data_IF_794420764403
#
_entry.id   IF_794420764403
#
_cell.length_a   1.000
_cell.length_b   1.000
_cell.length_c   1.000
_cell.angle_alpha   90.00
_cell.angle_beta   90.00
_cell.angle_gamma   90.00
#
_symmetry.space_group_name_H-M   'P 1'
#
loop_
_entity.id
_entity.type
_entity.pdbx_description
1 polymer ?
#
# COMPACT_ATOMS: atom_id res chain seq x y z
N UNK A 1 29.65 -5.75 21.92
CA UNK A 1 28.87 -5.25 22.05
C UNK A 1 28.15 -4.91 20.70
N UNK A 2 27.40 -4.88 19.86
CA UNK A 2 27.10 -4.23 18.91
C UNK A 2 26.05 -3.11 19.49
N UNK A 3 26.69 -1.88 18.89
CA UNK A 3 26.05 -0.76 19.52
C UNK A 3 24.13 -0.63 18.83
N UNK A 4 23.06 -1.18 19.45
CA UNK A 4 22.15 -1.11 18.69
C UNK A 4 21.24 0.14 17.96
N UNK A 5 20.95 -0.21 16.60
CA UNK A 5 20.97 1.12 15.65
C UNK A 5 19.66 1.52 16.34
N UNK A 6 19.70 3.02 16.29
CA UNK A 6 18.54 3.83 16.71
C UNK A 6 18.16 5.30 15.31
N UNK A 7 17.08 4.27 15.12
CA UNK A 7 16.64 4.83 13.68
C UNK A 7 16.25 6.50 13.64
N UNK A 8 16.47 8.03 13.14
CA UNK A 8 14.80 8.77 13.70
C UNK A 8 14.10 8.95 12.80
N UNK A 9 14.28 8.94 11.46
CA UNK A 9 13.04 9.52 10.52
C UNK A 9 12.70 7.91 9.22
N UNK A 10 12.14 7.09 10.62
CA UNK A 10 11.07 6.05 9.43
C UNK A 10 10.42 6.14 8.69
N UNK A 11 10.84 5.81 7.16
CA UNK A 11 9.43 5.59 6.38
C UNK A 11 8.82 4.50 6.34
N UNK A 12 7.44 4.07 6.75
CA UNK A 12 6.88 2.52 6.37
C UNK A 12 5.76 2.10 5.68
N UNK A 13 6.00 1.87 4.24
CA UNK A 13 5.17 2.00 2.85
C UNK A 13 4.29 0.58 3.13
N UNK A 14 2.90 1.31 2.96
CA UNK A 14 1.59 -0.09 3.30
C UNK A 14 0.83 -0.21 4.40
N UNK A 15 1.44 0.81 5.62
CA UNK A 15 1.48 0.80 6.89
C UNK A 15 -0.34 1.29 7.43
N UNK A 16 -1.81 1.41 6.77
CA UNK A 16 -2.94 1.59 6.19
C UNK A 16 -3.25 -0.35 5.96
N UNK A 17 -2.32 -1.03 6.01
CA UNK A 17 -2.79 -2.54 5.60
C UNK A 17 -2.28 -3.40 6.90
N UNK A 18 -2.77 -4.22 6.91
CA UNK A 18 -2.94 -5.46 8.26
C UNK A 18 -1.18 -5.43 9.04
N UNK A 19 -0.27 -6.01 8.70
CA UNK A 19 0.45 -6.39 9.77
C UNK A 19 1.49 -5.06 9.62
N UNK A 20 1.65 -3.85 8.53
CA UNK A 20 2.56 -2.79 8.69
C UNK A 20 1.76 -1.58 9.60
N UNK A 21 0.77 -1.77 10.09
CA UNK A 21 -0.08 -1.10 11.20
C UNK A 21 -0.09 -1.39 12.21
N UNK A 22 0.03 -2.78 12.60
CA UNK A 22 0.44 -2.64 14.06
C UNK A 22 2.12 -2.46 14.16
N UNK A 23 2.73 -3.01 13.30
CA UNK A 23 4.29 -2.63 13.65
C UNK A 23 4.56 -0.82 13.49
N UNK A 24 3.44 -0.22 12.92
CA UNK A 24 3.89 1.38 12.62
C UNK A 24 3.17 2.00 14.35
N UNK A 25 1.79 1.71 14.59
CA UNK A 25 1.38 1.68 15.75
C UNK A 25 1.99 1.71 16.89
N UNK A 26 3.00 0.40 17.25
CA UNK A 26 3.77 -0.28 18.00
C UNK A 26 5.20 0.69 17.82
N UNK A 27 5.82 1.00 17.29
CA UNK A 27 6.67 2.32 16.89
C UNK A 27 6.36 3.65 17.86
N UNK A 28 5.41 3.81 17.16
CA UNK A 28 4.88 5.18 17.68
C UNK A 28 4.68 5.65 18.93
N UNK A 29 3.79 4.32 19.43
CA UNK A 29 3.78 4.06 20.79
C UNK A 29 5.16 4.20 21.87
N UNK A 30 5.97 3.63 21.31
CA UNK A 30 6.83 2.95 22.45
C UNK A 30 7.92 3.74 22.16
N UNK A 31 8.58 4.70 20.59
CA UNK A 31 9.52 5.22 20.38
C UNK A 31 8.82 7.13 20.25
N UNK A 32 8.34 7.74 21.04
CA UNK A 32 8.24 8.77 20.59
C UNK A 32 8.82 10.14 19.92
N UNK A 33 10.44 9.54 20.93
CA UNK A 33 11.80 10.18 19.51
C UNK A 33 11.48 10.05 18.17
N UNK A 34 10.81 8.79 17.63
CA UNK A 34 11.41 8.53 15.91
C UNK A 34 9.77 9.50 15.65
N UNK A 35 10.27 9.96 14.56
CA UNK A 35 9.59 10.51 13.09
C UNK A 35 8.77 9.19 12.26
N UNK A 36 7.51 8.68 12.53
CA UNK A 36 7.08 8.01 11.66
C UNK A 36 6.36 8.50 10.42
N UNK A 37 6.67 8.51 8.91
CA UNK A 37 6.03 8.77 8.00
C UNK A 37 5.53 7.66 7.02
N UNK A 38 4.47 7.38 6.92
CA UNK A 38 3.84 6.23 6.28
C UNK A 38 3.04 7.17 4.64
N UNK A 39 3.54 6.28 4.16
CA UNK A 39 3.29 6.03 2.72
C UNK A 39 3.08 5.42 1.84
N UNK A 40 1.28 5.54 1.61
CA UNK A 40 0.14 4.13 1.35
C UNK A 40 -0.99 4.49 0.16
N UNK A 41 -1.28 3.86 -0.72
CA UNK A 41 -2.26 3.83 -1.82
C UNK A 41 -3.93 4.13 -1.19
N UNK A 42 -3.67 3.09 -0.38
CA UNK A 42 -4.97 2.73 0.02
C UNK A 42 -5.65 1.91 -0.69
N UNK A 43 -5.12 0.76 -1.14
CA UNK A 43 -5.51 -0.14 -1.86
C UNK A 43 -7.03 -0.97 -1.44
N UNK A 44 -7.21 -2.09 -2.38
CA UNK A 44 -8.53 -2.55 -1.35
C UNK A 44 -8.27 -3.22 0.03
N UNK A 45 -7.28 -3.48 -0.05
CA UNK A 45 -6.92 -3.88 1.42
C UNK A 45 -6.34 -3.09 2.57
N UNK A 46 -6.30 -2.25 2.32
CA UNK A 46 -5.55 -0.69 3.42
C UNK A 46 -7.42 -0.20 3.92
N UNK A 47 -6.90 0.39 5.36
CA UNK A 47 -7.37 1.01 5.61
C UNK A 47 -7.20 2.23 7.00
N UNK A 48 -7.29 3.24 6.97
CA UNK A 48 -7.14 4.61 7.95
C UNK A 48 -7.43 4.06 8.92
N UNK A 49 -8.86 3.37 9.46
CA UNK A 49 -8.60 2.92 10.63
C UNK A 49 -7.95 2.27 11.04
N UNK A 50 -7.38 1.46 11.04
CA UNK A 50 -5.89 0.87 11.45
C UNK A 50 -4.79 1.46 11.99
N UNK A 51 -5.00 2.68 11.68
CA UNK A 51 -3.83 4.00 11.58
C UNK A 51 -4.75 4.78 13.22
N UNK A 52 -5.94 4.63 13.96
CA UNK A 52 -6.32 5.41 14.72
C UNK A 52 -5.52 5.80 15.83
N UNK A 53 -4.75 4.36 16.07
CA UNK A 53 -4.61 4.59 17.40
C UNK A 53 -3.25 5.56 17.61
N UNK A 54 -2.69 5.80 16.77
CA UNK A 54 -1.49 6.59 16.48
C UNK A 54 -1.89 7.86 15.37
N UNK A 55 -3.31 8.45 14.88
CA UNK A 55 -3.56 9.81 14.44
C UNK A 55 -3.13 11.07 14.58
N UNK A 56 -3.24 11.05 16.71
CA UNK A 56 -2.99 12.38 17.28
C UNK A 56 -1.50 12.33 17.65
N UNK A 57 -0.84 11.12 17.68
CA UNK A 57 0.55 11.37 17.90
C UNK A 57 1.31 12.60 16.91
N UNK A 58 2.30 13.03 17.74
CA UNK A 58 3.20 14.98 17.15
C UNK A 58 4.36 13.84 16.40
N UNK A 59 4.30 12.42 16.20
CA UNK A 59 5.45 12.03 15.94
C UNK A 59 5.00 11.23 14.16
N UNK A 60 3.80 11.67 14.00
CA UNK A 60 2.83 10.54 12.74
C UNK A 60 2.75 11.56 11.94
N UNK A 61 2.96 10.87 10.62
CA UNK A 61 2.69 11.41 9.25
C UNK A 61 2.07 10.51 8.29
N UNK A 62 1.07 10.96 7.58
CA UNK A 62 0.65 10.11 6.85
C UNK A 62 0.21 10.87 5.36
N UNK A 63 0.61 10.12 4.38
CA UNK A 63 0.89 10.37 2.91
C UNK A 63 0.43 9.59 2.36
N UNK A 64 -0.94 9.87 1.69
CA UNK A 64 -1.35 8.89 0.40
C UNK A 64 -0.81 8.81 -0.76
N UNK A 65 -0.37 7.73 -1.60
CA UNK A 65 0.48 7.76 -2.78
C UNK A 65 1.14 6.59 -2.90
N UNK A 66 1.17 6.41 -4.30
CA UNK A 66 2.11 5.11 -4.96
C UNK A 66 3.35 5.29 -4.58
N UNK A 67 3.98 3.81 -4.51
CA UNK A 67 5.70 3.89 -4.25
C UNK A 67 6.40 3.60 -5.60
N UNK A 68 5.31 3.34 -6.60
CA UNK A 68 5.74 3.52 -7.82
C UNK A 68 5.90 4.69 -9.00
N UNK A 69 5.75 5.61 -8.11
CA UNK A 69 5.98 7.53 -8.00
C UNK A 69 7.30 7.40 -7.65
N UNK A 70 8.24 7.49 -8.63
CA UNK A 70 9.76 7.73 -8.20
C UNK A 70 9.43 9.68 -8.19
N UNK A 71 9.11 10.10 -7.96
CA UNK A 71 9.12 11.62 -7.58
C UNK A 71 9.02 12.37 -6.67
N UNK A 72 7.82 11.24 -6.19
CA UNK A 72 7.00 11.43 -4.98
C UNK A 72 7.70 10.74 -3.68
N UNK A 73 8.54 9.05 -4.28
CA UNK A 73 9.90 8.89 -3.17
C UNK A 73 10.84 9.67 -3.30
N UNK A 74 11.37 9.90 -4.34
CA UNK A 74 12.40 11.14 -3.80
C UNK A 74 12.22 12.21 -3.42
N UNK A 75 11.05 12.72 -3.45
CA UNK A 75 10.19 14.08 -2.68
C UNK A 75 10.62 13.44 -1.07
N UNK A 76 9.52 12.47 -0.96
CA UNK A 76 9.41 12.11 1.12
C UNK A 76 10.86 12.04 1.28
N UNK A 77 11.63 11.15 0.55
CA UNK A 77 12.98 10.99 1.10
C UNK A 77 13.90 12.09 1.85
N UNK A 78 13.87 12.92 0.66
CA UNK A 78 14.76 14.35 0.74
C UNK A 78 13.97 15.29 2.05
N UNK A 79 12.52 15.32 2.08
CA UNK A 79 11.68 16.45 2.39
C UNK A 79 11.76 16.05 4.24
N UNK A 80 11.68 14.67 4.63
CA UNK A 80 11.47 14.12 5.59
C UNK A 80 12.05 13.59 6.28
N UNK A 81 13.80 13.91 5.44
CA UNK A 81 15.08 13.33 5.95
C UNK A 81 15.07 11.56 6.31
N UNK A 82 14.52 10.95 6.05
CA UNK A 82 14.26 9.44 5.89
C UNK A 82 15.60 8.82 5.86
N UNK A 83 15.59 8.56 7.42
CA UNK A 83 17.15 7.51 7.64
C UNK A 83 16.82 6.22 7.50
N UNK A 84 15.44 5.32 7.37
CA UNK A 84 15.24 4.28 7.67
C UNK A 84 14.20 3.99 6.69
N UNK A 85 13.67 2.36 6.06
CA UNK A 85 12.62 2.62 5.23
C UNK A 85 12.23 1.33 5.73
N UNK A 86 11.26 0.46 6.27
CA UNK A 86 10.44 -0.29 6.52
C UNK A 86 9.47 -0.74 5.29
N UNK A 87 9.93 -1.65 4.05
CA UNK A 87 9.04 -1.52 2.87
C UNK A 87 7.86 -2.86 3.12
N UNK A 88 6.64 -2.54 3.85
CA UNK A 88 5.39 -3.62 3.46
C UNK A 88 4.57 -3.65 1.98
N UNK A 89 4.66 -2.64 1.47
CA UNK A 89 3.81 -2.27 0.95
C UNK A 89 4.00 -3.42 -0.73
N UNK A 90 3.14 -3.93 -0.74
CA UNK A 90 3.00 -5.18 -1.44
C UNK A 90 1.47 -5.53 -2.21
N UNK A 91 1.44 -6.40 -3.02
CA UNK A 91 0.10 -6.76 -3.59
C UNK A 91 0.23 -8.36 -3.17
N UNK A 92 -0.78 -9.19 -2.43
CA UNK A 92 -0.48 -10.31 -1.40
C UNK A 92 -1.47 -11.65 -1.70
N UNK A 93 -2.81 -11.17 -2.72
CA UNK A 93 -3.70 -12.32 -2.35
C UNK A 93 -3.04 -13.52 -3.43
N UNK A 94 -2.52 -14.66 -3.41
CA UNK A 94 -2.70 -15.61 -4.08
C UNK A 94 -3.36 -15.75 -5.15
N UNK A 95 -4.52 -15.98 -5.03
CA UNK A 95 -5.54 -16.17 -6.27
C UNK A 95 -6.01 -15.27 -6.84
N UNK A 96 -5.51 -14.37 -6.00
CA UNK A 96 -5.48 -12.97 -7.16
C UNK A 96 -4.39 -12.48 -7.99
N UNK A 97 -3.35 -13.26 -7.42
CA UNK A 97 -2.35 -13.31 -8.43
C UNK A 97 -2.02 -14.28 -10.04
N UNK A 98 -3.02 -14.73 -10.14
CA UNK A 98 -3.29 -16.14 -10.88
C UNK A 98 -4.11 -14.71 -12.65
N UNK A 99 -4.85 -14.54 -11.93
CA UNK A 99 -5.80 -13.10 -13.11
C UNK A 99 -5.17 -11.91 -12.71
N UNK A 100 -4.37 -11.71 -12.56
CA UNK A 100 -3.57 -9.78 -12.76
C UNK A 100 -2.06 -10.05 -12.04
N UNK A 101 -1.38 -10.79 -12.97
CA UNK A 101 0.15 -11.26 -12.60
C UNK A 101 1.10 -9.71 -12.78
N UNK A 102 0.43 -8.93 -13.72
CA UNK A 102 1.05 -7.76 -13.96
C UNK A 102 1.09 -6.48 -12.71
N UNK A 103 0.16 -6.62 -12.60
CA UNK A 103 -0.28 -5.68 -11.17
C UNK A 103 0.73 -6.28 -9.86
N UNK A 104 0.70 -7.66 -9.79
CA UNK A 104 2.05 -7.82 -8.69
C UNK A 104 2.88 -7.99 -9.18
N UNK A 105 3.31 -7.37 -10.27
CA UNK A 105 4.97 -7.23 -10.79
C UNK A 105 5.55 -5.49 -10.87
N UNK A 106 4.08 -5.00 -11.14
CA UNK A 106 4.16 -3.92 -11.00
C UNK A 106 4.67 -3.39 -9.41
N UNK A 107 3.45 -3.54 -8.80
CA UNK A 107 3.64 -3.18 -7.20
C UNK A 107 4.90 -3.80 -6.52
N UNK A 108 5.13 -4.90 -6.69
CA UNK A 108 5.96 -5.85 -5.93
C UNK A 108 7.70 -5.54 -6.30
N UNK A 109 7.85 -5.51 -7.44
CA UNK A 109 8.88 -5.67 -8.25
C UNK A 109 9.47 -4.65 -8.44
N UNK A 110 8.23 -3.48 -9.81
CA UNK A 110 8.86 -1.88 -10.02
C UNK A 110 8.33 -1.00 -8.90
N UNK A 111 7.75 -1.23 -7.85
CA UNK A 111 7.58 -0.32 -7.07
C UNK A 111 8.86 -0.78 -5.72
N UNK A 112 9.27 -2.12 -5.27
CA UNK A 112 11.01 -2.03 -4.92
C UNK A 112 11.79 -1.45 -5.01
N UNK A 113 11.92 -1.64 -6.51
CA UNK A 113 12.70 -1.01 -7.51
C UNK A 113 13.05 0.61 -7.63
N UNK A 114 11.92 1.55 -7.54
CA UNK A 114 11.43 2.82 -7.09
C UNK A 114 11.90 3.06 -5.78
N UNK A 115 11.55 2.38 -4.97
CA UNK A 115 12.30 2.67 -3.62
C UNK A 115 13.96 2.71 -3.87
N UNK A 116 14.32 1.39 -3.93
CA UNK A 116 15.93 1.30 -4.01
C UNK A 116 16.42 2.61 -5.26
N UNK A 117 16.25 2.79 -5.84
CA UNK A 117 16.84 3.87 -7.03
C UNK A 117 16.84 5.38 -6.30
N UNK A 118 16.22 5.19 -5.32
CA UNK A 118 15.51 6.52 -4.39
C UNK A 118 16.61 6.38 -3.73
N UNK A 119 16.82 5.62 -2.82
CA UNK A 119 17.71 5.19 -1.99
C UNK A 119 19.26 5.28 -1.77
N UNK A 120 19.66 4.69 -3.35
CA UNK A 120 20.47 5.07 -4.00
C UNK A 120 21.28 6.15 -4.51
N UNK A 121 20.17 7.63 -5.06
CA UNK A 121 20.42 8.71 -5.03
C UNK A 121 20.30 9.36 -4.20
N UNK A 122 19.84 9.07 -3.11
CA UNK A 122 19.71 10.43 -2.03
C UNK A 122 20.75 10.02 -1.10
N UNK A 123 21.36 8.12 -0.98
CA UNK A 123 22.52 8.16 0.06
C UNK A 123 22.50 8.34 1.29
N UNK A 124 21.31 8.73 1.91
CA UNK A 124 21.20 8.94 3.09
C UNK A 124 20.22 7.62 3.95
N UNK A 125 19.83 6.87 3.21
CA UNK A 125 19.76 5.36 3.95
C UNK A 125 20.42 5.10 4.99
N UNK A 126 20.43 4.62 6.34
CA UNK A 126 20.93 3.33 7.34
C UNK A 126 20.49 2.29 7.50
N UNK A 127 18.97 1.94 6.97
CA UNK A 127 18.63 1.07 7.34
C UNK A 127 17.37 0.51 6.33
N UNK A 128 17.64 -0.72 5.38
CA UNK A 128 16.44 -0.33 4.62
C UNK A 128 15.45 -2.33 4.81
N UNK A 129 14.86 -2.01 5.09
CA UNK A 129 13.97 -3.15 5.80
C UNK A 129 13.23 -3.81 4.60
N UNK A 130 13.30 -4.58 3.81
CA UNK A 130 12.28 -5.71 2.83
C UNK A 130 11.56 -6.54 3.34
N UNK A 131 10.40 -6.54 3.58
CA UNK A 131 9.44 -7.58 4.16
C UNK A 131 8.57 -8.59 2.96
N UNK A 132 9.36 -9.61 3.35
CA UNK A 132 8.72 -10.37 2.10
C UNK A 132 8.03 -11.86 3.26
N UNK A 133 8.18 -12.87 2.36
CA UNK A 133 6.99 -13.89 2.28
C UNK A 133 7.81 -15.55 2.86
N UNK A 134 7.49 -16.45 3.64
CA UNK A 134 8.25 -17.97 3.22
C UNK A 134 7.75 -18.59 2.04
N UNK A 135 6.61 -18.11 1.60
CA UNK A 135 6.58 -18.75 0.08
C UNK A 135 7.44 -18.29 -0.86
N UNK A 136 8.41 -17.86 -0.85
CA UNK A 136 9.39 -17.38 -1.72
C UNK A 136 10.16 -18.75 -1.38
N UNK A 137 10.57 -19.48 -0.79
CA UNK A 137 11.88 -20.75 -0.10
C UNK A 137 10.46 -21.66 -1.46
N UNK A 138 9.16 -21.61 -1.84
CA UNK A 138 8.09 -23.02 -2.46
C UNK A 138 8.18 -23.56 -1.41
N UNK A 139 7.23 -24.96 -2.01
CA UNK A 139 7.01 -26.06 -0.56
C UNK A 139 8.19 -26.82 0.14
N UNK A 140 7.36 -27.09 1.29
CA UNK A 140 8.34 -28.14 2.03
C UNK A 140 8.10 -29.58 1.84
N UNK A 141 9.32 -30.11 2.06
CA UNK A 141 8.45 -32.08 1.43
C UNK A 141 7.81 -32.17 3.13
N UNK A 142 6.79 -32.89 3.04
CA UNK A 142 6.13 -33.70 4.49
C UNK A 142 6.59 -33.82 5.53
N UNK A 143 7.95 -34.87 5.29
CA UNK A 143 9.28 -35.82 5.91
C UNK A 143 10.29 -34.39 6.65
N UNK A 144 10.34 -33.49 5.57
CA UNK A 144 11.34 -32.40 6.31
C UNK A 144 11.61 -32.13 7.63
N UNK A 145 12.48 -32.70 8.69
CA UNK A 145 12.67 -32.52 9.65
C UNK A 145 13.26 -31.16 10.19
N UNK A 146 14.14 -30.66 9.14
CA UNK A 146 14.76 -28.97 9.37
C UNK A 146 13.58 -27.92 8.65
N UNK A 147 13.30 -26.98 8.69
CA UNK A 147 12.80 -25.73 8.17
C UNK A 147 13.87 -25.38 7.23
N UNK A 148 13.34 -24.25 5.83
CA UNK A 148 14.23 -23.30 5.25
C UNK A 148 14.74 -22.38 6.45
N UNK A 149 15.89 -22.55 6.25
CA UNK A 149 16.91 -21.30 6.66
C UNK A 149 17.32 -20.29 6.12
N UNK A 150 17.69 -19.32 6.38
CA UNK A 150 17.77 -18.01 5.37
C UNK A 150 18.75 -18.01 3.88
N UNK A 151 19.48 -19.05 3.86
CA UNK A 151 20.22 -19.55 3.00
C UNK A 151 19.71 -20.57 2.04
N UNK A 152 18.38 -20.99 2.36
CA UNK A 152 17.65 -21.81 1.53
C UNK A 152 17.34 -21.41 -0.16
N UNK A 153 17.44 -22.04 -1.02
CA UNK A 153 17.18 -21.31 -2.28
C UNK A 153 15.96 -20.52 -2.29
N UNK A 154 15.37 -19.91 -3.37
CA UNK A 154 14.02 -19.24 -3.73
C UNK A 154 13.35 -20.41 -4.28
N UNK A 155 12.47 -20.81 -4.71
CA UNK A 155 11.96 -21.72 -5.27
C UNK A 155 10.17 -21.65 -5.31
N UNK A 156 9.87 -19.78 -5.71
CA UNK A 156 8.07 -19.63 -5.41
C UNK A 156 7.64 -20.75 -6.73
N UNK A 157 6.51 -20.83 -6.47
CA UNK A 157 5.22 -21.69 -6.95
C UNK A 157 4.30 -21.06 -7.74
N UNK A 158 4.14 -19.39 -6.93
CA UNK A 158 3.04 -18.85 -7.89
C UNK A 158 3.45 -17.33 -8.58
N UNK A 159 2.38 -16.61 -9.24
CA UNK A 159 2.86 -15.34 -9.47
C UNK A 159 3.13 -14.83 -8.39
N UNK A 160 2.37 -14.09 -7.08
CA UNK A 160 2.74 -13.49 -6.11
C UNK A 160 3.82 -14.15 -5.58
N UNK A 161 4.31 -15.31 -4.81
CA UNK A 161 5.78 -15.54 -4.59
C UNK A 161 6.88 -15.26 -5.55
N UNK A 162 6.43 -15.52 -6.45
CA UNK A 162 7.32 -15.70 -7.89
C UNK A 162 7.53 -13.99 -8.14
N UNK A 163 6.70 -12.44 -7.78
CA UNK A 163 6.76 -10.99 -7.47
C UNK A 163 7.95 -10.97 -6.71
N UNK A 164 8.16 -11.58 -4.95
CA UNK A 164 8.40 -11.60 -3.88
C UNK A 164 9.83 -12.15 -4.15
N UNK A 165 10.16 -12.87 -4.89
CA UNK A 165 11.28 -13.21 -4.53
C UNK A 165 12.17 -12.27 -5.50
N UNK A 166 11.54 -11.96 -6.77
CA UNK A 166 12.26 -10.70 -7.66
C UNK A 166 12.29 -9.85 -7.32
N UNK A 167 11.47 -9.02 -6.18
CA UNK A 167 11.75 -7.85 -5.51
C UNK A 167 13.20 -8.12 -4.87
N UNK A 168 13.32 -9.54 -3.70
CA UNK A 168 14.17 -9.53 -2.69
C UNK A 168 15.84 -9.70 -4.28
N UNK A 169 15.66 -10.37 -4.99
CA UNK A 169 16.98 -10.47 -6.03
C UNK A 169 17.63 -8.86 -5.99
N UNK A 170 16.29 -7.96 -6.39
CA UNK A 170 16.82 -7.24 -7.05
C UNK A 170 16.98 -6.14 -5.43
N UNK A 171 16.78 -6.34 -4.29
CA UNK A 171 17.08 -5.83 -3.02
C UNK A 171 18.75 -6.06 -2.59
N UNK A 172 18.99 -7.40 -3.23
CA UNK A 172 19.97 -8.17 -2.59
C UNK A 172 21.21 -7.20 -3.64
N UNK A 173 20.86 -7.36 -4.98
CA UNK A 173 22.20 -6.57 -5.94
C UNK A 173 22.10 -5.77 -5.98
N UNK A 174 21.01 -4.84 -5.13
CA UNK A 174 21.43 -3.15 -4.86
C UNK A 174 22.68 -3.15 -3.42
N UNK A 175 22.23 -4.17 -2.28
CA UNK A 175 22.91 -3.98 -1.60
C UNK A 175 24.65 -4.30 -1.67
N UNK A 176 24.65 -5.36 -2.76
CA UNK A 176 26.20 -5.82 -3.32
C UNK A 176 26.74 -5.01 -3.88
N UNK A 177 25.93 -3.92 -4.80
CA UNK A 177 26.57 -3.32 -5.88
C UNK A 177 26.58 -2.26 -5.56
N UNK A 178 25.91 -1.29 -4.67
CA UNK A 178 25.88 0.36 -4.32
C UNK A 178 25.76 0.17 -2.89
N UNK A 179 26.20 -0.89 -1.61
CA UNK A 179 26.10 -0.85 -0.42
C UNK A 179 25.17 -0.22 0.16
N UNK A 180 23.87 -0.50 -0.17
CA UNK A 180 22.86 -0.13 0.06
C UNK A 180 22.38 -1.01 1.47
N UNK A 181 22.01 -0.34 2.97
CA UNK A 181 21.68 -1.13 4.34
C UNK A 181 20.98 -1.78 4.54
N UNK A 182 20.77 -2.61 3.14
CA UNK A 182 19.25 -3.64 3.23
C UNK A 182 19.32 -5.18 4.45
N UNK A 183 17.97 -4.99 4.64
CA UNK A 183 17.61 -6.32 5.69
C UNK A 183 16.66 -7.11 4.99
N UNK A 184 16.45 -8.02 4.96
CA UNK A 184 15.35 -9.21 4.23
C UNK A 184 14.07 -9.50 5.13
N UNK A 185 13.06 -9.80 5.39
CA UNK A 185 12.41 -10.50 6.42
C UNK A 185 11.81 -11.68 5.41
N UNK A 186 11.30 -12.53 5.97
CA UNK A 186 10.98 -13.69 5.41
C UNK A 186 9.80 -14.37 6.69
N UNK A 187 7.99 -14.04 6.56
CA UNK A 187 7.50 -14.11 7.82
C UNK A 187 6.12 -15.62 7.45
N UNK A 188 6.39 -16.55 8.34
CA UNK A 188 5.22 -17.15 8.07
C UNK A 188 3.59 -16.27 7.95
N UNK A 189 2.14 -17.56 7.82
CA UNK A 189 1.00 -16.55 7.80
C UNK A 189 1.31 -15.55 9.29
N UNK A 190 0.37 -14.48 9.26
CA UNK A 190 0.19 -13.75 10.01
C UNK A 190 -1.39 -13.42 10.31
N UNK A 191 -1.85 -13.15 11.17
CA UNK A 191 -3.29 -13.22 11.88
C UNK A 191 -3.48 -12.83 12.84
N UNK A 192 -4.49 -11.57 12.61
CA UNK A 192 -4.85 -11.13 13.70
C UNK A 192 -5.78 -9.98 13.82
N UNK A 193 -6.65 -8.98 14.19
CA UNK A 193 -6.95 -7.69 14.45
C UNK A 193 -6.83 -7.10 12.64
N UNK A 194 -7.65 -6.17 12.21
CA UNK A 194 -7.38 -5.60 11.03
C UNK A 194 -7.02 -6.70 9.87
N UNK A 195 -6.59 -7.23 9.82
CA UNK A 195 -6.74 -8.35 8.83
C UNK A 195 -7.71 -8.65 7.90
N UNK A 196 -7.85 -8.58 6.26
CA UNK A 196 -8.54 -7.93 5.49
C UNK A 196 -9.41 -9.62 5.09
N UNK A 197 -11.15 -9.53 5.52
CA UNK A 197 -11.48 -10.85 5.35
C UNK A 197 -11.02 -11.33 4.08
N UNK A 198 -10.45 -11.07 3.10
CA UNK A 198 -10.31 -12.83 1.99
C UNK A 198 -9.42 -13.75 2.74
N UNK A 199 -8.57 -13.59 3.80
CA UNK A 199 -7.77 -14.11 4.10
C UNK A 199 -8.00 -15.31 5.53
N UNK A 200 -7.83 -16.41 5.87
CA UNK A 200 -8.36 -17.39 5.97
C UNK A 200 -9.23 -17.84 7.34
N UNK A 201 -8.57 -16.93 8.13
CA UNK A 201 -8.40 -16.93 9.54
C UNK A 201 -10.30 -15.67 9.53
N UNK A 202 -9.84 -14.81 9.24
CA UNK A 202 -10.81 -13.61 9.20
C UNK A 202 -12.19 -13.59 7.89
N UNK A 203 -12.12 -14.99 7.19
CA UNK A 203 -12.59 -15.37 6.47
C UNK A 203 -13.88 -16.50 7.00
N UNK A 204 -13.57 -17.26 7.69
CA UNK A 204 -14.07 -17.92 8.69
C UNK A 204 -14.98 -17.65 10.05
N UNK A 205 -13.96 -16.71 10.58
CA UNK A 205 -15.00 -15.75 11.72
C UNK A 205 -15.86 -15.30 11.08
N UNK A 206 -15.89 -14.12 10.28
CA UNK A 206 -16.82 -13.60 9.51
C UNK A 206 -18.38 -14.75 9.25
N UNK A 207 -18.04 -16.11 8.59
CA UNK A 207 -18.89 -16.61 8.23
C UNK A 207 -19.83 -17.14 9.52
N UNK A 208 -18.60 -18.04 9.93
CA UNK A 208 -19.03 -18.61 11.74
C UNK A 208 -20.14 -17.47 12.13
N UNK A 209 -19.78 -16.59 12.23
CA UNK A 209 -20.44 -15.19 12.53
C UNK A 209 -21.82 -14.84 12.12
N UNK A 210 -21.96 -15.48 10.83
CA UNK A 210 -23.19 -15.31 9.94
C UNK A 210 -23.83 -16.73 10.50
N UNK A 211 -23.43 -17.81 10.29
CA UNK A 211 -23.55 -19.31 10.54
C UNK A 211 -23.78 -19.40 9.13
N UNK A 212 -22.76 -19.08 8.41
CA UNK A 212 -22.59 -19.44 6.87
C UNK A 212 -21.43 -20.53 6.90
N UNK A 213 -21.20 -21.84 5.99
CA UNK A 213 -20.59 -22.62 5.53
C UNK A 213 -19.31 -22.34 5.60
N UNK A 214 -18.20 -22.23 6.12
CA UNK A 214 -16.44 -22.21 5.75
C UNK A 214 -16.10 -23.18 4.92
N UNK A 215 -15.49 -22.31 3.54
CA UNK A 215 -15.31 -22.80 2.52
C UNK A 215 -13.97 -23.49 3.00
N UNK A 216 -13.16 -24.98 2.39
CA UNK A 216 -12.03 -25.29 2.49
C UNK A 216 -11.40 -26.03 1.39
N UNK A 217 -10.81 -25.40 0.79
CA UNK A 217 -9.68 -25.57 -0.55
C UNK A 217 -9.43 -26.99 -0.57
N UNK A 218 -9.59 -28.13 -1.52
CA UNK A 218 -9.20 -29.59 -1.42
C UNK A 218 -9.57 -30.05 -0.33
N UNK A 219 -8.36 -30.74 0.12
CA UNK A 219 -9.15 -31.43 1.52
C UNK A 219 -8.84 -30.85 2.94
N UNK A 220 -8.01 -29.80 2.70
CA UNK A 220 -7.37 -29.02 3.61
C UNK A 220 -6.62 -29.54 4.85
N UNK A 221 -5.96 -30.42 3.93
CA UNK A 221 -4.80 -31.12 4.93
C UNK A 221 -3.62 -30.47 4.49
N UNK A 222 -3.63 -28.96 4.07
CA UNK A 222 -2.27 -28.11 4.13
C UNK A 222 -2.36 -27.37 5.10
N UNK A 223 -0.51 -27.80 5.54
CA UNK A 223 0.02 -27.33 6.36
C UNK A 223 0.59 -25.51 6.71
N UNK A 224 0.00 -25.14 7.76
CA UNK A 224 0.91 -23.75 8.21
C UNK A 224 1.06 -23.01 9.29
N UNK A 225 2.38 -22.43 9.46
CA UNK A 225 2.46 -21.97 10.82
C UNK A 225 1.91 -20.45 10.75
N UNK A 226 1.13 -20.58 11.95
CA UNK A 226 0.71 -19.32 12.24
C UNK A 226 1.04 -18.39 13.14
N UNK A 227 1.67 -16.81 12.79
CA UNK A 227 2.00 -16.38 14.52
C UNK A 227 0.98 -15.20 14.63
N UNK A 228 0.98 -14.44 15.69
CA UNK A 228 -0.12 -13.89 16.21
C UNK A 228 0.86 -12.33 15.43
N UNK A 229 -0.40 -11.22 15.36
CA UNK A 229 0.42 -9.57 14.40
C UNK A 229 1.40 -9.32 15.37
N UNK A 230 0.93 -8.67 16.79
CA UNK A 230 1.36 -8.15 17.38
C UNK A 230 3.36 -8.80 17.78
N UNK A 231 3.08 -10.16 17.86
CA UNK A 231 4.33 -11.16 18.06
C UNK A 231 5.08 -10.40 16.74
N UNK A 232 4.66 -10.34 16.07
CA UNK A 232 5.25 -9.86 14.76
C UNK A 232 5.68 -8.64 14.33
N UNK A 233 4.94 -7.74 14.73
CA UNK A 233 5.33 -6.01 14.90
C UNK A 233 6.13 -6.43 16.20
N UNK A 234 6.32 -6.71 17.39
CA UNK A 234 7.79 -7.10 18.10
C UNK A 234 9.26 -7.86 17.43
N UNK A 235 8.67 -8.74 16.66
CA UNK A 235 9.53 -9.49 15.43
C UNK A 235 10.38 -7.91 14.79
N UNK A 236 9.56 -7.40 14.22
CA UNK A 236 10.09 -6.22 13.22
C UNK A 236 10.57 -5.31 13.98
N UNK A 237 10.01 -4.63 15.39
CA UNK A 237 10.62 -4.35 16.07
C UNK A 237 12.26 -4.49 16.85
N UNK A 238 12.61 -5.64 16.97
CA UNK A 238 13.64 -6.00 17.30
C UNK A 238 14.61 -6.49 15.62
N UNK A 239 14.36 -6.33 14.61
CA UNK A 239 15.29 -6.54 13.60
C UNK A 239 15.25 -5.09 12.79
N UNK A 240 14.56 -4.02 13.40
CA UNK A 240 14.89 -2.69 13.19
C UNK A 240 15.84 -2.16 13.85
N UNK A 241 16.16 -2.85 15.37
CA UNK A 241 17.43 -2.41 16.21
C UNK A 241 18.77 -3.19 16.58
N UNK A 242 18.67 -4.61 16.32
CA UNK A 242 19.32 -5.73 16.34
C UNK A 242 19.28 -6.05 14.96
N UNK A 243 18.93 -6.06 14.35
CA UNK A 243 19.31 -6.74 13.12
C UNK A 243 20.81 -6.18 12.27
N UNK A 244 21.84 -7.24 11.64
CA UNK A 244 22.58 -6.71 10.79
C UNK A 244 22.26 -6.63 9.63
N UNK A 245 23.07 -5.75 8.82
CA UNK A 245 22.90 -5.16 7.61
C UNK A 245 23.31 -6.64 7.01
N UNK A 246 22.88 -6.32 5.63
CA UNK A 246 22.83 -7.74 4.38
C UNK A 246 22.41 -9.07 4.78
N UNK A 247 21.74 -8.97 6.24
CA UNK A 247 21.17 -10.28 6.11
C UNK A 247 19.95 -10.66 6.06
N UNK A 248 19.48 -11.13 6.00
CA UNK A 248 17.90 -12.44 5.86
C UNK A 248 17.85 -12.70 7.29
N UNK A 249 16.68 -12.34 7.36
CA UNK A 249 15.39 -13.24 9.17
C UNK A 249 14.56 -13.68 8.94
N UNK A 250 14.32 -15.14 9.00
CA UNK A 250 13.07 -15.72 8.94
C UNK A 250 11.87 -15.39 10.56
N UNK A 251 10.88 -14.72 10.15
CA UNK A 251 9.88 -14.38 11.16
C UNK A 251 8.82 -15.68 11.39
N UNK A 252 9.27 -16.94 12.36
CA UNK A 252 8.40 -18.00 12.01
C UNK A 252 8.29 -18.52 13.55
N UNK A 253 7.22 -19.88 13.15
CA UNK A 253 6.87 -20.76 14.56
C UNK A 253 7.27 -22.62 13.70
N UNK A 254 7.85 -22.86 14.98
CA UNK A 254 7.65 -24.88 14.68
C UNK A 254 6.22 -25.38 14.77
N UNK A 255 5.73 -23.97 15.17
CA UNK A 255 4.21 -24.72 15.60
C UNK A 255 3.01 -24.95 14.57
N UNK A 256 2.90 -25.94 13.50
CA UNK A 256 2.23 -26.34 12.38
C UNK A 256 0.61 -26.34 12.88
N UNK A 257 0.22 -25.86 11.86
CA UNK A 257 -1.57 -26.47 12.10
C UNK A 257 -2.11 -26.42 10.27
N UNK A 258 -3.14 -27.82 10.05
CA UNK A 258 -3.66 -27.79 9.04
C UNK A 258 -4.79 -26.98 8.75
N UNK A 259 -5.27 -26.28 8.15
CA UNK A 259 -6.31 -25.56 7.28
C UNK A 259 -7.92 -26.27 7.84
N UNK A 260 -8.12 -27.56 7.82
CA UNK A 260 -9.21 -27.94 8.22
C UNK A 260 -9.28 -28.03 10.20
N UNK A 261 -7.81 -28.31 10.60
CA UNK A 261 -8.17 -28.24 12.22
C UNK A 261 -8.27 -26.33 12.53
N UNK A 262 -7.95 -25.60 11.92
CA UNK A 262 -8.64 -24.13 12.15
C UNK A 262 -9.50 -23.71 11.82
N UNK A 263 -10.47 -24.31 10.84
CA UNK A 263 -11.50 -24.27 10.67
C UNK A 263 -12.63 -24.95 11.68
N UNK A 264 -12.16 -26.21 12.19
CA UNK A 264 -12.86 -26.90 13.05
C UNK A 264 -12.73 -26.00 14.63
N UNK A 265 -11.44 -25.63 15.03
CA UNK A 265 -11.50 -24.89 16.37
C UNK A 265 -12.71 -23.48 15.83
N UNK A 266 -12.74 -22.74 14.46
CA UNK A 266 -13.56 -21.47 14.44
C UNK A 266 -14.77 -21.75 14.80
N UNK A 267 -15.07 -23.56 14.22
CA UNK A 267 -16.29 -23.99 14.47
C UNK A 267 -16.61 -24.07 15.63
N UNK A 268 -16.04 -24.61 17.05
CA UNK A 268 -15.79 -24.47 18.36
C UNK A 268 -16.29 -23.40 19.04
N UNK A 269 -15.48 -22.34 18.75
CA UNK A 269 -15.96 -21.09 18.79
C UNK A 269 -17.20 -20.44 18.84
N UNK A 270 -17.82 -21.08 17.71
CA UNK A 270 -18.79 -20.43 17.30
C UNK A 270 -19.90 -21.24 17.97
N UNK A 271 -19.35 -22.58 18.51
CA UNK A 271 -20.55 -23.25 18.70
C UNK A 271 -21.78 -23.74 17.44
N UNK A 272 -20.71 -24.19 16.29
CA UNK A 272 -21.23 -24.61 15.00
C UNK A 272 -20.87 -26.11 15.03
N UNK A 273 -22.12 -26.62 14.47
CA UNK A 273 -21.71 -27.92 13.76
C UNK A 273 -20.67 -28.14 12.84
N UNK A 274 -19.71 -28.90 12.95
CA UNK A 274 -18.37 -29.17 11.95
C UNK A 274 -19.07 -29.84 10.71
N UNK A 275 -19.42 -30.58 10.93
CA UNK A 275 -20.34 -31.57 9.76
C UNK A 275 -21.12 -30.55 8.68
N UNK A 276 -21.81 -29.56 9.26
CA UNK A 276 -22.82 -29.27 8.75
C UNK A 276 -22.22 -27.90 8.02
N UNK A 277 -21.08 -27.37 8.86
CA UNK A 277 -20.68 -26.06 8.12
C UNK A 277 -19.62 -25.99 7.62
N UNK A 278 -18.41 -27.17 7.75
CA UNK A 278 -17.42 -27.14 7.25
C UNK A 278 -17.71 -27.69 5.45
N UNK A 279 -17.39 -26.91 4.70
CA UNK A 279 -17.78 -27.83 2.85
C UNK A 279 -16.04 -27.54 2.04
N UNK A 280 -16.11 -28.37 1.85
CA UNK A 280 -14.97 -28.58 1.17
C UNK A 280 -15.42 -28.02 -0.85
N UNK A 281 -14.49 -27.12 -0.93
CA UNK A 281 -14.55 -26.37 -2.32
C UNK A 281 -13.39 -26.65 -3.27
N UNK A 282 -13.25 -26.37 -4.64
CA UNK A 282 -11.92 -26.93 -5.35
C UNK A 282 -10.67 -26.61 -4.99
N UNK A 283 -9.53 -26.94 -5.36
CA UNK A 283 -8.26 -26.79 -4.53
C UNK A 283 -7.48 -25.46 -5.32
N UNK A 284 -7.23 -24.37 -4.82
CA UNK A 284 -6.28 -23.72 -5.36
C UNK A 284 -5.47 -24.47 -6.69
N UNK A 285 -5.17 -23.58 -7.63
CA UNK A 285 -3.82 -24.09 -8.09
C UNK A 285 -2.30 -23.63 -7.72
N UNK A 286 -1.55 -24.90 -7.71
CA UNK A 286 -0.14 -24.61 -6.63
C UNK A 286 -0.41 -24.46 -5.64
N UNK A 287 -1.46 -25.47 -5.18
CA UNK A 287 -1.30 -25.19 -3.12
C UNK A 287 -0.49 -25.32 -2.86
N UNK A 288 0.75 -25.38 -1.96
CA UNK A 288 1.86 -26.10 -1.86
C UNK A 288 1.85 -26.67 0.07
N UNK A 289 1.74 -27.74 -0.15
CA UNK A 289 1.33 -28.25 0.76
C UNK A 289 1.92 -27.61 2.51
N UNK A 290 2.79 -27.79 2.38
CA UNK A 290 3.29 -27.28 3.65
C UNK A 290 4.63 -26.25 3.11
N UNK A 291 4.30 -25.27 4.35
CA UNK A 291 5.66 -24.24 4.21
C UNK A 291 6.46 -24.44 5.94
N UNK A 292 7.71 -24.46 5.78
CA UNK A 292 8.40 -24.91 7.27
C UNK A 292 9.40 -24.02 7.11
N UNK A 293 9.50 -22.87 8.04
CA UNK A 293 10.68 -22.30 8.23
C UNK A 293 11.71 -22.67 9.18
N UNK A 294 13.09 -22.20 9.74
CA UNK A 294 14.05 -22.05 10.73
C UNK A 294 13.85 -21.17 11.34
N UNK A 295 13.77 -20.35 12.28
CA UNK A 295 13.55 -19.34 12.98
C UNK A 295 13.99 -19.18 13.72
N UNK A 296 15.92 -19.85 13.99
CA UNK A 296 16.78 -19.71 15.12
C UNK A 296 17.39 -18.65 15.05
N UNK A 297 18.09 -17.91 13.59
CA UNK A 297 18.64 -16.57 13.52
C UNK A 297 17.95 -15.26 14.34
N UNK A 298 16.58 -15.39 14.50
CA UNK A 298 15.87 -14.08 15.23
C UNK A 298 15.57 -14.68 16.11
N UNK A 299 15.51 -15.41 17.12
CA UNK A 299 15.54 -16.22 18.20
C UNK A 299 17.13 -15.53 19.18
N UNK A 300 18.12 -15.84 18.22
CA UNK A 300 19.54 -15.33 18.37
C UNK A 300 19.61 -13.82 19.10
N UNK A 301 18.44 -13.08 18.23
CA UNK A 301 18.38 -11.53 18.44
C UNK A 301 17.79 -10.97 19.35
N UNK A 302 17.16 -12.33 20.28
CA UNK A 302 16.07 -11.95 21.49
C UNK A 302 14.64 -12.19 21.15
N UNK A 303 14.25 -12.24 20.43
CA UNK A 303 12.65 -12.61 20.12
C UNK A 303 12.08 -13.73 19.99
N UNK A 304 10.93 -14.21 20.53
CA UNK A 304 10.28 -14.79 20.36
C UNK A 304 8.78 -14.95 20.65
N UNK A 305 8.16 -16.34 20.10
CA UNK A 305 6.69 -16.05 20.21
C UNK A 305 6.19 -16.19 21.32
N UNK A 306 5.30 -15.29 21.82
CA UNK A 306 4.64 -14.84 23.19
C UNK A 306 3.25 -15.27 23.55
N UNK A 307 2.26 -15.47 22.18
CA UNK A 307 1.19 -15.50 22.10
C UNK A 307 0.74 -16.58 21.97
N UNK A 308 -0.03 -17.48 22.84
CA UNK A 308 -0.24 -18.76 22.43
C UNK A 308 -1.60 -18.96 21.44
N UNK A 309 -1.70 -20.02 20.84
CA UNK A 309 -2.64 -19.74 19.84
C UNK A 309 -3.76 -19.65 20.07
N UNK A 310 -4.78 -20.36 21.41
CA UNK A 310 -6.15 -20.34 21.33
C UNK A 310 -6.60 -18.53 22.55
N UNK A 311 -5.27 -17.72 22.59
CA UNK A 311 -5.15 -16.35 23.15
C UNK A 311 -5.29 -15.05 22.51
N UNK A 312 -4.37 -15.67 21.07
CA UNK A 312 -4.03 -14.92 19.49
C UNK A 312 -5.80 -15.51 18.98
N UNK A 313 -6.17 -16.17 18.41
CA UNK A 313 -7.70 -16.92 18.40
C UNK A 313 -8.60 -15.95 19.23
N UNK A 314 -8.44 -16.25 20.00
CA UNK A 314 -9.39 -15.13 20.97
C UNK A 314 -9.62 -13.81 20.53
N UNK A 315 -8.43 -13.23 21.01
CA UNK A 315 -8.42 -11.99 20.42
C UNK A 315 -8.56 -11.41 19.42
N UNK A 316 -8.16 -12.04 18.23
CA UNK A 316 -8.80 -12.11 16.87
C UNK A 316 -10.22 -12.11 16.68
N UNK A 317 -11.01 -12.97 16.89
CA UNK A 317 -12.56 -13.37 17.33
C UNK A 317 -13.05 -12.29 18.54
N UNK A 318 -12.47 -11.59 19.42
CA UNK A 318 -13.09 -10.61 19.91
C UNK A 318 -13.08 -8.99 19.17
N UNK A 319 -12.05 -9.14 18.16
CA UNK A 319 -11.88 -7.82 17.53
C UNK A 319 -12.84 -7.80 16.41
N UNK A 320 -12.85 -8.97 15.95
CA UNK A 320 -14.22 -9.26 14.38
C UNK A 320 -15.47 -8.63 15.29
N UNK A 321 -15.64 -9.32 16.47
CA UNK A 321 -17.07 -9.14 16.55
C UNK A 321 -17.37 -7.60 16.81
N UNK A 322 -16.39 -6.58 17.50
CA UNK A 322 -15.80 -5.61 18.15
C UNK A 322 -16.43 -4.40 16.92
N UNK A 323 -15.84 -5.01 15.83
CA UNK A 323 -15.33 -4.17 14.51
C UNK A 323 -16.55 -4.80 13.25
N UNK A 324 -17.20 -4.89 13.13
CA UNK A 324 -18.19 -5.88 12.12
C UNK A 324 -18.00 -4.82 11.44
N UNK A 325 -17.96 -3.71 10.88
CA UNK A 325 -18.29 -2.69 9.61
C UNK A 325 -16.86 -1.96 9.80
N UNK A 326 -15.62 -2.75 9.90
CA UNK A 326 -14.56 -2.20 9.76
C UNK A 326 -14.03 -1.59 8.14
N UNK A 327 -13.96 -2.75 7.77
CA UNK A 327 -13.55 -2.59 5.79
C UNK A 327 -15.24 -2.78 5.08
N UNK A 328 -16.02 -2.22 5.59
CA UNK A 328 -17.63 -2.37 4.86
C UNK A 328 -17.67 -3.06 4.08
N UNK A 329 -18.19 -3.50 2.78
CA UNK A 329 -18.80 -4.30 2.24
C UNK A 329 -17.74 -5.56 1.85
N UNK A 330 -17.74 -6.54 2.71
CA UNK A 330 -16.83 -7.93 2.75
C UNK A 330 -17.23 -8.78 1.47
N UNK A 331 -18.45 -9.18 0.83
CA UNK A 331 -19.21 -9.73 0.33
C UNK A 331 -18.46 -10.87 -0.27
N UNK A 332 -17.69 -9.83 -1.31
CA UNK A 332 -16.70 -10.63 -2.38
C UNK A 332 -15.66 -11.72 -1.91
N UNK A 333 -15.39 -10.58 -0.74
CA UNK A 333 -13.90 -11.39 0.09
C UNK A 333 -14.26 -12.86 0.51
N UNK A 334 -15.70 -12.84 0.96
CA UNK A 334 -15.89 -14.41 1.85
C UNK A 334 -16.12 -15.11 0.77
N UNK A 335 -16.24 -14.93 -0.64
CA UNK A 335 -16.31 -16.05 -1.61
C UNK A 335 -15.17 -17.43 -1.37
N UNK A 336 -15.83 -18.54 -1.79
CA UNK A 336 -14.74 -19.19 -1.63
C UNK A 336 -13.35 -19.24 -2.38
N UNK A 337 -13.34 -18.85 -3.82
CA UNK A 337 -12.38 -18.24 -4.32
C UNK A 337 -12.67 -17.05 -4.84
N UNK A 338 -12.13 -15.95 -4.10
CA UNK A 338 -12.65 -14.25 -4.71
C UNK A 338 -12.09 -14.23 -6.09
N UNK A 339 -12.75 -13.73 -6.79
CA UNK A 339 -12.37 -13.05 -8.22
C UNK A 339 -12.30 -11.96 -7.97
N UNK A 340 -11.16 -10.65 -7.98
CA UNK A 340 -11.59 -9.34 -8.26
C UNK A 340 -12.58 -9.25 -9.29
N UNK A 341 -13.44 -9.11 -9.06
CA UNK A 341 -14.27 -8.17 -10.10
C UNK A 341 -13.30 -6.94 -10.21
N UNK A 342 -12.65 -6.53 -11.38
CA UNK A 342 -12.46 -5.27 -11.50
C UNK A 342 -13.69 -4.56 -11.40
N UNK A 343 -14.22 -3.78 -10.68
CA UNK A 343 -14.98 -2.52 -10.92
C UNK A 343 -14.60 -1.57 -11.65
N UNK A 344 -15.57 -1.40 -12.57
CA UNK A 344 -15.66 -0.15 -13.36
C UNK A 344 -16.03 0.95 -12.41
N UNK A 345 -15.91 1.99 -12.30
CA UNK A 345 -16.22 2.92 -11.50
C UNK A 345 -17.71 3.03 -11.16
N UNK A 346 -18.01 2.60 -10.13
CA UNK A 346 -19.19 2.88 -9.46
C UNK A 346 -19.14 4.40 -8.73
N UNK A 347 -19.55 5.45 -9.57
CA UNK A 347 -19.40 6.90 -9.04
C UNK A 347 -21.03 6.60 -7.93
N UNK A 348 -21.22 6.84 -7.35
CA UNK A 348 -22.54 6.87 -6.50
C UNK A 348 -23.45 7.82 -6.87
N UNK A 349 -24.07 7.59 -7.98
CA UNK A 349 -25.48 8.16 -7.89
C UNK A 349 -26.54 8.42 -6.34
N UNK A 350 -26.26 9.58 -6.19
CA UNK A 350 -27.41 9.62 -4.76
C UNK A 350 -28.90 9.82 -5.98
N UNK A 351 -29.46 9.50 -5.85
CA UNK A 351 -30.42 9.70 -6.97
C UNK A 351 -31.90 9.89 -5.86
N UNK A 352 -32.20 10.71 -5.20
CA UNK A 352 -33.70 11.59 -4.42
C UNK A 352 -34.39 11.66 -5.60
N UNK A 353 -35.80 10.96 -5.36
CA UNK A 353 -36.87 10.97 -5.85
C UNK A 353 -37.29 12.59 -6.08
N UNK A 354 -37.57 13.02 -7.17
CA UNK A 354 -38.82 14.72 -7.03
C UNK A 354 -39.24 14.10 -9.05
N UNK A 355 -40.24 14.17 -9.07
CA UNK A 355 -41.72 14.44 -9.81
C UNK A 355 -41.29 15.40 -10.78
N UNK A 356 -41.91 14.84 -11.89
CA UNK A 356 -42.41 15.40 -13.36
C UNK A 356 -43.54 16.53 -13.17
N UNK A 357 -42.93 17.70 -14.04
CA UNK A 357 -43.74 18.37 -14.83
C UNK A 357 -43.41 19.36 -16.07
N UNK A 358 -44.13 18.90 -17.33
CA UNK A 358 -44.24 20.38 -18.05
C UNK A 358 -43.20 20.96 -18.75
N UNK A 359 -43.03 21.13 -19.84
CA UNK A 359 -43.12 22.18 -20.87
C UNK A 359 -42.30 23.63 -21.25
N UNK A 360 -41.65 23.57 -22.30
CA UNK A 360 -41.73 24.34 -23.29
C UNK A 360 -41.43 25.71 -23.29
N UNK A 361 -40.48 26.71 -23.97
CA UNK A 361 -40.24 27.34 -25.31
C UNK A 361 -39.30 28.11 -25.12
N UNK A 362 -38.82 27.99 -26.38
CA UNK A 362 -38.04 29.71 -27.21
C UNK A 362 -38.73 30.46 -27.54
N UNK A 363 -38.79 31.62 -27.88
CA UNK A 363 -37.36 32.02 -28.76
C UNK A 363 -36.85 33.58 -28.54
N UNK A 364 -35.82 33.85 -29.24
CA UNK A 364 -35.15 34.74 -29.92
C UNK A 364 -34.83 36.46 -29.03
N UNK A 365 -34.02 36.77 -29.05
CA UNK A 365 -33.68 37.67 -30.27
C UNK A 365 -32.06 38.71 -30.00
N UNK A 366 -31.33 39.14 -31.19
CA UNK A 366 -30.33 39.90 -31.27
C UNK A 366 -30.44 41.15 -30.58
N UNK A 367 -29.77 41.85 -30.03
CA UNK A 367 -28.87 43.29 -30.99
C UNK A 367 -27.70 43.86 -30.06
N UNK A 368 -26.93 44.19 -30.88
CA UNK A 368 -25.34 45.12 -30.51
C UNK A 368 -25.80 46.58 -30.21
N UNK A 369 -25.00 47.21 -30.02
CA UNK A 369 -24.76 48.61 -29.93
C UNK A 369 -23.80 49.16 -28.82
N UNK A 370 -22.50 49.62 -29.74
CA UNK A 370 -21.79 50.49 -28.36
C UNK A 370 -21.86 51.62 -28.08
N UNK A 371 -21.12 51.82 -26.62
CA UNK A 371 -20.47 53.76 -26.42
C UNK A 371 -19.25 53.63 -25.31
N UNK A 372 -18.36 54.52 -26.12
CA UNK A 372 -17.55 54.79 -25.31
C UNK A 372 -17.88 56.47 -24.83
N UNK A 373 -17.64 57.45 -23.32
CA UNK A 373 -16.14 57.57 -23.25
C UNK A 373 -16.03 58.01 -22.00
N UNK A 374 -15.56 57.91 -20.90
CA UNK A 374 -14.69 57.90 -19.74
C UNK A 374 -14.79 60.04 -19.14
N UNK A 375 -13.96 60.60 -17.99
CA UNK A 375 -13.25 59.34 -16.82
C UNK A 375 -13.16 59.81 -15.23
N UNK A 376 -13.14 59.04 -14.39
CA UNK A 376 -11.84 59.32 -13.33
C UNK A 376 -13.10 59.35 -11.39
N UNK A 377 -12.24 58.72 -10.35
CA UNK A 377 -11.13 58.83 -10.36
C UNK A 377 -9.83 57.82 -9.22
N UNK A 378 -9.13 57.91 -9.35
CA UNK A 378 -8.00 57.15 -8.76
C UNK A 378 -7.80 56.96 -7.49
N UNK A 379 -8.07 55.46 -6.60
CA UNK A 379 -7.51 55.66 -5.42
C UNK A 379 -6.43 54.48 -5.41
N UNK A 380 -5.57 54.94 -5.08
CA UNK A 380 -4.32 53.97 -4.50
C UNK A 380 -4.14 53.80 -3.22
N UNK A 381 -4.46 52.42 -2.49
CA UNK A 381 -3.17 51.77 -1.98
C UNK A 381 -2.51 50.85 -1.68
N UNK A 382 -1.13 51.44 -1.99
CA UNK A 382 -0.13 50.43 -1.90
C UNK A 382 -0.38 49.16 -1.12
N UNK A 383 -0.46 47.78 -1.24
CA UNK A 383 0.11 46.93 -0.08
C UNK A 383 0.65 45.80 -1.20
N UNK A 384 1.46 45.66 -1.43
CA UNK A 384 2.50 44.58 -2.15
C UNK A 384 2.27 43.57 -2.00
N UNK A 385 1.12 43.33 -2.83
CA UNK A 385 0.86 41.90 -3.48
C UNK A 385 2.17 41.61 -4.57
N UNK A 386 2.82 40.65 -3.86
CA UNK A 386 3.85 40.12 -4.71
C UNK A 386 3.19 39.74 -6.13
N UNK A 387 2.82 40.61 -7.57
CA UNK A 387 2.23 39.89 -8.20
C UNK A 387 2.72 38.53 -9.06
N UNK A 388 1.89 38.03 -9.63
CA UNK A 388 1.46 36.35 -9.44
C UNK A 388 2.05 36.02 -11.12
N UNK A 389 3.33 35.55 -11.37
CA UNK A 389 3.43 35.32 -12.59
C UNK A 389 3.51 33.49 -12.52
N UNK A 390 2.82 32.85 -13.45
CA UNK A 390 3.29 31.12 -13.60
C UNK A 390 3.61 31.10 -14.57
N UNK A 391 4.32 30.01 -14.29
CA UNK A 391 5.03 29.10 -15.42
C UNK A 391 3.83 27.76 -15.70
N UNK A 392 3.55 27.42 -16.53
CA UNK A 392 2.80 26.51 -16.68
C UNK A 392 3.12 25.36 -17.54
N UNK A 393 2.74 24.06 -17.56
CA UNK A 393 3.27 22.81 -18.44
C UNK A 393 1.93 22.65 -18.68
N UNK A 394 2.29 21.42 -19.76
CA UNK A 394 1.17 20.93 -20.54
C UNK A 394 -0.11 21.59 -21.31
N UNK A 395 0.31 23.15 -22.22
CA UNK A 395 -0.18 23.72 -23.05
C UNK A 395 -1.30 23.36 -23.82
N UNK A 396 -0.77 21.92 -24.56
CA UNK A 396 -1.51 21.25 -25.26
C UNK A 396 -2.81 20.01 -24.65
N UNK A 397 -2.73 20.23 -23.45
CA UNK A 397 -3.66 18.94 -22.49
C UNK A 397 -4.84 19.81 -21.94
N UNK A 398 -6.26 19.58 -21.98
CA UNK A 398 -7.50 19.90 -21.58
C UNK A 398 -7.23 21.01 -20.11
N UNK A 399 -6.39 20.85 -19.30
CA UNK A 399 -5.91 21.29 -17.92
C UNK A 399 -5.31 22.30 -18.36
N UNK A 400 -4.43 22.28 -19.07
CA UNK A 400 -2.85 23.19 -19.03
C UNK A 400 -3.87 24.22 -19.95
N UNK A 401 -4.23 23.95 -21.11
CA UNK A 401 -5.20 25.18 -21.99
C UNK A 401 -6.13 25.66 -20.99
N UNK A 402 -6.68 25.01 -19.86
CA UNK A 402 -7.79 25.91 -19.33
C UNK A 402 -7.04 27.09 -18.15
N UNK A 403 -6.06 26.47 -17.95
CA UNK A 403 -5.13 27.52 -16.65
C UNK A 403 -4.93 28.42 -17.24
N UNK A 404 -4.20 29.07 -18.55
CA UNK A 404 -3.73 30.09 -19.44
C UNK A 404 -4.91 30.51 -19.68
N UNK A 405 -6.21 29.96 -19.81
CA UNK A 405 -7.65 30.49 -20.23
C UNK A 405 -7.82 31.39 -18.75
N UNK A 406 -7.34 31.06 -17.79
CA UNK A 406 -7.88 31.99 -16.32
C UNK A 406 -6.91 32.68 -16.25
N UNK A 407 -5.36 32.26 -16.46
CA UNK A 407 -4.98 33.49 -16.45
C UNK A 407 -5.11 34.45 -16.98
N UNK A 408 -5.07 34.70 -18.74
CA UNK A 408 -6.05 35.69 -19.12
C UNK A 408 -6.47 36.48 -18.82
N UNK A 409 -7.97 35.59 -18.42
CA UNK A 409 -9.43 36.50 -17.47
C UNK A 409 -9.21 37.28 -16.43
N UNK A 410 -7.87 36.91 -15.51
CA UNK A 410 -7.71 36.98 -14.38
C UNK A 410 -7.02 38.35 -14.55
N UNK A 411 -5.92 38.15 -15.86
CA UNK A 411 -4.76 39.24 -16.09
C UNK A 411 -3.72 38.84 -15.26
N UNK A 412 -3.60 37.55 -14.87
CA UNK A 412 -2.10 37.21 -14.34
C UNK A 412 -1.24 36.79 -15.29
N UNK A 413 -0.25 37.39 -15.29
CA UNK A 413 1.04 36.88 -15.85
C UNK A 413 1.30 35.58 -16.04
N UNK A 414 1.54 34.71 -17.04
CA UNK A 414 1.59 33.95 -17.56
C UNK A 414 2.61 33.29 -18.26
N UNK A 415 3.88 32.34 -18.66
CA UNK A 415 4.29 31.51 -19.82
C UNK A 415 4.13 30.26 -20.05
N UNK A 416 4.06 29.64 -20.79
CA UNK A 416 3.98 28.19 -21.19
C UNK A 416 5.44 27.55 -20.91
N UNK A 417 5.95 26.20 -20.21
CA UNK A 417 7.34 25.72 -20.37
C UNK A 417 7.53 25.03 -21.55
N UNK A 418 8.59 25.27 -22.48
CA UNK A 418 9.16 25.18 -23.59
C UNK A 418 9.69 23.52 -23.28
N UNK A 419 10.62 23.21 -22.45
CA UNK A 419 11.10 21.57 -22.63
C UNK A 419 9.79 20.77 -21.97
N UNK A 420 9.90 19.57 -22.57
CA UNK A 420 9.38 18.44 -21.79
C UNK A 420 10.10 17.69 -20.48
N UNK A 421 9.09 17.59 -19.88
CA UNK A 421 9.21 17.70 -18.10
C UNK A 421 10.54 16.61 -17.50
N UNK A 422 10.42 15.76 -18.41
CA UNK A 422 11.85 14.77 -18.33
C UNK A 422 12.81 15.40 -19.12
N UNK A 423 13.56 16.45 -19.25
CA UNK A 423 14.37 16.88 -19.51
C UNK A 423 14.75 18.08 -18.48
N UNK A 424 15.46 17.43 -17.77
CA UNK A 424 15.72 18.51 -16.21
C UNK A 424 16.60 19.88 -16.95
N UNK A 425 17.44 19.64 -17.71
CA UNK A 425 17.94 20.73 -18.02
C UNK A 425 17.27 21.87 -18.38
N UNK A 426 16.37 21.58 -19.50
CA UNK A 426 15.54 22.71 -20.41
C UNK A 426 14.45 23.15 -19.37
N UNK A 427 13.56 22.19 -18.44
CA UNK A 427 13.10 22.81 -17.10
C UNK A 427 13.66 23.69 -16.38
N UNK A 428 15.05 23.80 -16.12
CA UNK A 428 15.89 24.74 -15.37
C UNK A 428 16.23 26.26 -15.86
N UNK A 429 16.32 25.73 -17.90
CA UNK A 429 16.45 26.87 -18.67
C UNK A 429 14.86 27.78 -18.14
N UNK A 430 13.98 27.16 -18.29
CA UNK A 430 12.62 27.53 -18.65
C UNK A 430 12.63 28.19 -17.17
N UNK A 431 12.51 28.29 -16.04
CA UNK A 431 12.40 28.70 -14.61
C UNK A 431 13.19 29.87 -14.30
N UNK A 432 14.63 29.71 -14.59
CA UNK A 432 15.40 30.90 -15.03
C UNK A 432 15.48 32.06 -15.71
N UNK A 433 14.55 31.79 -17.12
CA UNK A 433 14.28 32.73 -18.08
C UNK A 433 13.17 33.55 -17.65
N UNK A 434 11.90 32.64 -17.36
CA UNK A 434 10.46 33.19 -16.60
C UNK A 434 10.76 33.69 -15.57
N UNK A 435 11.41 33.44 -14.62
CA UNK A 435 11.34 33.52 -13.20
C UNK A 435 9.83 33.73 -12.52
N UNK A 436 9.39 32.55 -12.75
CA UNK A 436 7.70 32.23 -12.34
C UNK A 436 7.81 33.09 -10.53
N UNK A 437 6.98 33.30 -9.90
CA UNK A 437 6.57 33.01 -8.80
C UNK A 437 6.09 31.72 -8.70
N UNK A 438 5.27 31.08 -9.43
CA UNK A 438 5.04 29.68 -9.09
C UNK A 438 4.61 28.46 -10.60
N UNK A 439 5.15 27.89 -10.34
CA UNK A 439 4.84 26.75 -11.35
C UNK A 439 3.20 25.94 -11.34
N UNK A 440 2.94 25.67 -12.39
CA UNK A 440 1.99 24.52 -12.52
C UNK A 440 2.45 23.67 -13.63
N UNK A 441 2.26 22.05 -13.00
CA UNK A 441 2.54 21.40 -13.67
C UNK A 441 1.23 20.81 -14.45
N UNK A 442 1.06 20.43 -15.55
CA UNK A 442 -0.77 19.93 -15.65
C UNK A 442 -0.14 19.26 -17.08
N UNK A 443 0.84 19.26 -17.71
CA UNK A 443 1.44 17.99 -18.69
C UNK A 443 1.80 16.42 -17.72
N UNK A 444 0.82 15.34 -18.97
CA UNK A 444 0.61 14.46 -18.64
C UNK A 444 0.67 13.67 -19.84
N UNK A 445 0.48 12.28 -19.74
CA UNK A 445 0.34 11.71 -21.28
C UNK A 445 -1.32 10.56 -20.77
N UNK A 446 -2.42 11.08 -21.20
CA UNK A 446 -3.35 10.39 -21.10
C UNK A 446 -3.27 9.25 -22.32
N UNK A 447 -3.13 7.67 -21.91
CA UNK A 447 -2.82 6.79 -22.70
C UNK A 447 -4.05 6.59 -23.12
N UNK A 448 -4.35 7.02 -23.90
CA UNK A 448 -5.18 6.87 -25.09
C UNK A 448 -4.75 7.18 -26.89
N UNK A 449 -4.75 6.51 -27.75
CA UNK A 449 -5.11 7.57 -29.42
C UNK A 449 -6.11 8.49 -29.34
N UNK A 450 -5.93 9.35 -29.88
CA UNK A 450 -7.30 10.34 -30.63
C UNK A 450 -8.74 9.75 -30.82
N UNK A 451 -9.21 9.98 -29.78
CA UNK A 451 -11.02 9.76 -30.00
C UNK A 451 -11.50 11.62 -29.45
N UNK A 452 -11.95 11.97 -30.68
CA UNK A 452 -13.10 12.97 -30.87
C UNK A 452 -14.10 13.18 -30.22
N UNK A 453 -14.34 13.11 -28.71
CA UNK A 453 -15.81 13.32 -28.10
C UNK A 453 -15.56 14.51 -27.02
N UNK A 454 -14.79 15.35 -27.21
CA UNK A 454 -15.46 16.50 -26.62
C UNK A 454 -15.67 18.12 -27.42
N UNK A 455 -16.96 17.68 -28.32
CA UNK A 455 -17.50 18.76 -28.95
C UNK A 455 -19.10 19.00 -28.35
N UNK A 456 -19.52 20.02 -27.24
CA UNK A 456 -20.18 20.46 -26.57
C UNK A 456 -21.46 19.51 -25.77
N UNK A 457 -20.78 19.53 -23.85
CA UNK A 457 -22.09 20.08 -23.48
C UNK A 457 -21.73 21.07 -22.07
#
# INVERSE_FOLDING_TARGET
>A
MASNYKPKNILITGAAGFIASHVCNRLIRNYPNYNIVVLDKLDYCSNLKNLIPSRSSPNFKFIKGDIGSADLVNYILITESIDTIMHFAAQTHVDNSFGNSFEFTKNNIYGTHVLLEACKVTGQIKRFIHVSTDEVYGETDEDAVVGNHEASQLLPTNPYSATKAGAEMLVMAYGRSYGLPVITTRGNNVYGPNQFPEKLIPKFMLLAMKRNPLPIHGDGSNVRSYLYCEDVAEAFEVILHKGEVGHVYNIGTKKERRVIDVAREICKIFSLDVDKHIKFVENRPFNDQRYFLDDEKLKNLGWFERTSWEEGLRKTMEWYVNNPDWWGDVSGALLPHPRMLVMPGIEKKIDGPEVSNSASSLPTNSSIQTRMVVPAPKINPSSQKSSLKFLIYGRTGWIGGLLGKICEKQGIPFEYGRGRLQERSQVSADIQAIKPTHVFNAAGVTGRPSVDWCETH
#
